data_IF_025041389459
#
_entry.id   IF_025041389459
#
_cell.length_a   1.000
_cell.length_b   1.000
_cell.length_c   1.000
_cell.angle_alpha   90.00
_cell.angle_beta   90.00
_cell.angle_gamma   90.00
#
_symmetry.space_group_name_H-M   'P 1'
#
loop_
_entity.id
_entity.type
_entity.pdbx_description
1 polymer ?
#
# COMPACT_ATOMS: atom_id res chain seq x y z
N UNK A 1 10.30 -51.25 -24.45
CA UNK A 1 11.09 -51.13 -25.97
C UNK A 1 10.14 -49.95 -26.12
N UNK A 2 9.99 -48.27 -26.70
CA UNK A 2 9.68 -47.31 -26.90
C UNK A 2 7.96 -47.27 -28.03
N UNK A 3 7.41 -46.34 -27.18
CA UNK A 3 6.11 -45.40 -27.86
C UNK A 3 7.14 -45.21 -29.50
N UNK A 4 6.16 -44.42 -30.13
CA UNK A 4 5.33 -43.76 -30.75
C UNK A 4 3.64 -43.64 -31.84
N UNK A 5 3.21 -43.12 -31.57
CA UNK A 5 2.56 -41.65 -32.52
C UNK A 5 2.22 -42.12 -33.91
N UNK A 6 1.53 -41.91 -34.48
CA UNK A 6 1.01 -40.36 -34.87
C UNK A 6 -0.27 -40.63 -36.02
N UNK A 7 -1.48 -39.86 -35.62
CA UNK A 7 -2.37 -38.89 -36.71
C UNK A 7 -2.94 -39.50 -38.11
N UNK A 8 -4.07 -39.30 -37.89
CA UNK A 8 -4.74 -38.67 -39.48
C UNK A 8 -6.15 -37.64 -38.95
N UNK A 9 -5.97 -36.48 -38.84
CA UNK A 9 -6.09 -35.37 -39.50
C UNK A 9 -6.85 -35.19 -40.59
N UNK A 10 -8.67 -35.05 -39.60
CA UNK A 10 -9.12 -34.36 -40.47
C UNK A 10 -9.25 -32.80 -40.84
N UNK A 11 -9.22 -32.75 -42.51
CA UNK A 11 -8.99 -31.29 -43.24
C UNK A 11 -10.05 -30.64 -42.93
N UNK A 12 -9.91 -29.10 -42.44
CA UNK A 12 -10.59 -28.34 -42.97
C UNK A 12 -9.92 -27.24 -42.99
N UNK A 13 -9.76 -26.37 -44.16
CA UNK A 13 -9.09 -24.97 -44.56
C UNK A 13 -8.86 -23.74 -43.73
N UNK A 14 -8.06 -23.58 -43.18
CA UNK A 14 -7.64 -22.68 -42.32
C UNK A 14 -7.54 -21.10 -43.30
N UNK A 15 -7.31 -21.25 -44.19
CA UNK A 15 -6.27 -20.48 -45.46
C UNK A 15 -7.01 -18.69 -45.77
N UNK A 16 -8.41 -18.84 -44.91
CA UNK A 16 -9.48 -17.76 -45.06
C UNK A 16 -8.58 -16.81 -43.92
N UNK A 17 -8.01 -17.10 -42.81
CA UNK A 17 -7.70 -15.79 -41.84
C UNK A 17 -6.52 -14.96 -41.92
N UNK A 18 -5.73 -15.50 -42.86
CA UNK A 18 -4.14 -15.16 -42.96
C UNK A 18 -4.30 -14.18 -43.79
N UNK A 19 -4.95 -13.50 -44.83
CA UNK A 19 -5.40 -12.57 -45.34
C UNK A 19 -5.30 -11.55 -45.47
N UNK A 20 -6.10 -11.29 -44.22
CA UNK A 20 -6.69 -9.94 -43.39
C UNK A 20 -6.00 -8.95 -42.62
N UNK A 21 -4.58 -9.83 -42.11
CA UNK A 21 -3.88 -9.43 -41.57
C UNK A 21 -2.66 -8.43 -42.15
N UNK A 22 -2.59 -8.83 -43.41
CA UNK A 22 -1.43 -7.81 -44.27
C UNK A 22 -1.93 -6.85 -44.50
N UNK A 23 -2.51 -6.16 -44.49
CA UNK A 23 -3.43 -4.49 -44.98
C UNK A 23 -3.24 -3.65 -43.97
N UNK A 24 -3.64 -3.74 -42.75
CA UNK A 24 -3.87 -3.17 -42.33
C UNK A 24 -2.27 -2.80 -41.23
N UNK A 25 -1.41 -2.85 -41.68
CA UNK A 25 0.34 -2.61 -41.00
C UNK A 25 0.51 -1.16 -42.24
N UNK A 26 -0.78 -0.40 -42.30
CA UNK A 26 -0.59 1.17 -42.55
C UNK A 26 -1.08 2.10 -41.79
N UNK A 27 -0.50 2.01 -40.22
CA UNK A 27 -0.61 3.16 -39.23
C UNK A 27 0.45 2.58 -38.65
N UNK A 28 2.03 2.73 -38.92
CA UNK A 28 3.18 2.86 -38.67
C UNK A 28 3.21 4.46 -38.78
N UNK A 29 3.18 5.61 -37.88
CA UNK A 29 3.64 6.93 -37.76
C UNK A 29 2.56 7.63 -36.63
N UNK A 30 2.60 7.20 -35.01
CA UNK A 30 2.35 8.43 -34.44
C UNK A 30 2.17 7.81 -33.12
N UNK A 31 2.95 8.13 -31.78
CA UNK A 31 2.46 7.94 -30.68
C UNK A 31 3.69 7.56 -29.72
N UNK A 32 4.78 7.67 -30.14
CA UNK A 32 6.24 7.58 -29.16
C UNK A 32 6.35 8.66 -28.28
N UNK A 33 5.28 9.04 -27.80
CA UNK A 33 5.13 9.84 -25.94
C UNK A 33 4.56 9.71 -24.91
N UNK A 34 4.29 8.30 -24.62
CA UNK A 34 3.39 7.98 -23.21
C UNK A 34 4.73 7.62 -22.53
N UNK A 35 5.94 7.26 -22.56
CA UNK A 35 6.97 6.22 -21.68
C UNK A 35 7.85 7.12 -21.09
N UNK A 36 7.17 8.31 -20.69
CA UNK A 36 8.27 9.12 -19.78
C UNK A 36 7.17 9.65 -18.13
N UNK A 37 6.39 9.42 -18.09
CA UNK A 37 5.34 9.94 -17.28
C UNK A 37 5.43 9.41 -15.58
N UNK A 38 6.33 7.77 -15.61
CA UNK A 38 6.24 7.43 -14.52
C UNK A 38 7.78 7.09 -14.16
N UNK A 39 8.44 8.03 -14.23
CA UNK A 39 9.87 7.59 -13.94
C UNK A 39 11.11 8.59 -12.85
N UNK A 40 9.96 9.53 -12.51
CA UNK A 40 10.50 11.16 -11.37
C UNK A 40 9.99 10.85 -10.25
N UNK A 41 9.95 9.34 -9.54
CA UNK A 41 9.65 10.09 -7.96
C UNK A 41 10.53 9.68 -6.78
N UNK A 42 11.34 9.31 -7.20
CA UNK A 42 13.03 8.60 -6.15
C UNK A 42 13.54 9.90 -5.93
N UNK A 43 13.29 10.34 -4.72
CA UNK A 43 14.10 11.31 -3.98
C UNK A 43 15.51 12.06 -4.86
N UNK A 44 15.22 13.19 -4.64
CA UNK A 44 16.36 14.25 -5.20
C UNK A 44 16.69 15.26 -3.99
N UNK A 45 17.63 15.40 -3.64
CA UNK A 45 17.89 16.57 -2.07
C UNK A 45 17.77 18.08 -3.33
N UNK A 46 16.75 18.79 -2.97
CA UNK A 46 17.11 20.34 -3.35
C UNK A 46 16.57 20.86 -2.54
N UNK A 47 16.95 21.62 -2.26
CA UNK A 47 16.63 22.83 -1.38
C UNK A 47 15.67 23.63 -2.60
N UNK A 48 14.18 24.23 -1.84
CA UNK A 48 13.62 25.19 -3.02
C UNK A 48 12.00 25.43 -1.57
N UNK A 49 12.49 26.61 -1.52
CA UNK A 49 11.33 27.10 -0.33
C UNK A 49 9.69 27.35 -1.30
N UNK A 50 9.24 26.89 -0.24
CA UNK A 50 7.79 26.86 -0.87
C UNK A 50 7.00 26.92 0.75
N UNK A 51 6.73 27.34 1.36
CA UNK A 51 5.64 27.51 2.48
C UNK A 51 4.32 26.72 2.33
N UNK A 52 4.71 25.64 2.88
CA UNK A 52 3.77 24.60 2.36
C UNK A 52 3.34 23.91 4.05
N UNK A 53 2.80 24.51 4.74
CA UNK A 53 2.62 23.71 6.33
C UNK A 53 2.27 22.20 6.48
N UNK A 54 1.89 21.46 4.78
CA UNK A 54 1.95 20.25 4.87
C UNK A 54 2.96 19.33 4.68
N UNK A 55 4.61 20.24 4.89
CA UNK A 55 5.95 18.43 4.74
C UNK A 55 6.93 19.19 5.43
N UNK A 56 6.16 20.01 6.99
CA UNK A 56 6.50 19.99 7.75
C UNK A 56 7.43 18.57 8.40
N UNK A 57 8.84 18.16 8.48
CA UNK A 57 8.83 16.61 9.31
C UNK A 57 9.65 17.00 10.85
N UNK A 58 9.49 15.97 11.13
CA UNK A 58 10.35 15.99 12.43
C UNK A 58 11.24 14.37 12.42
N UNK A 59 12.69 14.56 12.50
CA UNK A 59 13.07 13.31 13.15
C UNK A 59 13.44 12.62 14.68
N UNK A 60 13.22 11.72 14.49
CA UNK A 60 13.09 10.85 16.40
C UNK A 60 13.64 9.68 16.38
N UNK A 61 14.71 9.47 17.11
CA UNK A 61 15.51 8.77 17.61
C UNK A 61 14.76 7.99 18.39
N UNK A 62 15.09 6.30 17.11
CA UNK A 62 13.99 5.03 18.12
C UNK A 62 15.38 3.92 18.42
N UNK A 63 14.93 2.65 19.07
CA UNK A 63 15.85 1.66 19.18
C UNK A 63 16.46 1.29 17.55
N UNK A 64 15.42 1.12 16.37
CA UNK A 64 15.85 0.92 15.16
C UNK A 64 16.47 1.58 14.20
N UNK A 65 16.77 3.07 14.64
CA UNK A 65 17.37 4.01 14.08
C UNK A 65 16.59 5.34 14.12
N UNK A 66 17.41 6.42 13.46
CA UNK A 66 16.16 7.77 13.31
C UNK A 66 15.07 7.32 12.31
N UNK A 67 13.31 8.26 13.08
CA UNK A 67 12.54 8.19 11.74
C UNK A 67 11.93 9.19 11.28
N UNK A 68 11.69 9.79 10.25
CA UNK A 68 10.84 11.19 10.05
C UNK A 68 9.90 10.83 10.11
N UNK A 69 8.75 11.90 10.66
CA UNK A 69 7.39 11.97 11.02
C UNK A 69 7.34 13.28 10.83
N UNK A 70 5.57 13.13 9.87
CA UNK A 70 5.37 14.54 10.03
C UNK A 70 4.31 15.51 11.14
N UNK A 71 5.07 16.83 10.97
CA UNK A 71 4.48 17.35 12.39
C UNK A 71 3.45 17.21 12.57
N UNK A 72 2.12 17.20 11.73
CA UNK A 72 0.68 17.02 11.64
C UNK A 72 0.42 15.77 10.89
N UNK A 73 0.38 14.57 11.75
CA UNK A 73 0.26 13.17 11.19
C UNK A 73 -1.41 13.37 10.98
N UNK A 74 -2.04 13.16 9.67
CA UNK A 74 -3.45 12.83 10.03
C UNK A 74 -4.36 11.42 10.47
N UNK A 75 -3.02 10.76 10.02
CA UNK A 75 -3.98 8.85 10.37
C UNK A 75 -2.82 8.36 10.95
N UNK A 76 -3.01 8.23 11.94
CA UNK A 76 -2.05 7.24 13.19
C UNK A 76 -2.63 5.50 13.42
N UNK A 77 -2.14 4.52 13.14
CA UNK A 77 -2.29 3.26 13.51
C UNK A 77 -1.55 3.00 14.87
N UNK A 78 -2.34 2.26 15.89
CA UNK A 78 -1.44 2.01 17.37
C UNK A 78 -1.19 0.39 16.98
N UNK A 79 0.09 0.17 17.30
CA UNK A 79 -0.03 -1.38 17.40
C UNK A 79 -0.25 -1.83 18.75
N UNK A 80 0.79 -0.80 19.41
CA UNK A 80 -0.03 -1.32 21.03
C UNK A 80 -1.01 -0.94 21.62
N UNK A 81 -1.82 -1.85 21.95
CA UNK A 81 -3.32 -1.57 22.51
C UNK A 81 -3.24 -1.38 23.94
N UNK A 82 -2.35 -1.27 24.51
CA UNK A 82 -1.74 -0.94 26.06
C UNK A 82 -1.78 0.94 25.77
N UNK A 83 -0.19 0.80 26.44
CA UNK A 83 0.22 2.06 26.69
C UNK A 83 0.27 2.95 25.51
N UNK A 84 0.49 2.56 24.49
CA UNK A 84 0.57 3.18 23.31
C UNK A 84 -0.59 4.03 22.99
N UNK A 85 -1.79 3.53 22.85
CA UNK A 85 -3.51 3.45 22.65
C UNK A 85 -3.81 4.87 23.34
N UNK A 86 -3.58 4.16 25.18
CA UNK A 86 -4.04 5.19 26.10
C UNK A 86 -3.41 6.24 25.85
N UNK A 87 -1.64 6.95 25.67
CA UNK A 87 -1.47 8.24 25.45
C UNK A 87 -1.50 8.87 24.31
N UNK A 88 -2.36 8.16 23.10
CA UNK A 88 -2.41 8.92 22.00
C UNK A 88 -4.09 8.76 22.15
N UNK A 89 -4.37 8.38 22.63
CA UNK A 89 -6.10 9.19 23.35
C UNK A 89 -6.27 9.96 24.17
N UNK A 90 -5.17 10.13 24.68
CA UNK A 90 -5.00 11.43 25.73
C UNK A 90 -4.44 12.86 25.14
N UNK A 91 -3.89 12.79 24.18
CA UNK A 91 -3.20 13.17 23.62
C UNK A 91 -4.34 13.92 22.02
N UNK A 92 -5.28 13.18 22.20
CA UNK A 92 -6.17 13.01 21.00
C UNK A 92 -5.62 13.62 19.74
N UNK A 93 -4.83 12.04 19.76
CA UNK A 93 -3.91 11.67 18.06
C UNK A 93 -5.47 11.23 17.51
N UNK A 94 -5.46 11.36 15.69
CA UNK A 94 -6.34 10.95 14.73
C UNK A 94 -5.96 9.54 14.58
N UNK A 95 -6.02 8.49 15.37
CA UNK A 95 -5.99 7.46 15.80
C UNK A 95 -7.14 6.69 14.39
N UNK A 96 -6.86 5.67 13.70
CA UNK A 96 -7.61 5.27 12.68
C UNK A 96 -7.92 3.65 12.83
N UNK A 97 -7.06 3.13 13.50
CA UNK A 97 -6.76 1.80 13.84
C UNK A 97 -5.91 1.59 14.85
N UNK A 98 -6.30 0.34 15.58
CA UNK A 98 -5.59 -0.27 16.89
C UNK A 98 -5.53 -1.82 16.88
N UNK A 99 -3.84 -2.42 17.79
CA UNK A 99 -3.93 -3.34 17.75
C UNK A 99 -5.22 -3.75 18.68
N UNK A 100 -5.65 -5.40 19.14
CA UNK A 100 -6.85 -5.94 19.54
C UNK A 100 -7.04 -5.47 20.67
N UNK A 101 -7.79 -4.95 21.40
CA UNK A 101 -8.27 -3.66 22.77
C UNK A 101 -9.04 -4.71 23.49
N UNK A 102 -8.26 -5.86 24.17
CA UNK A 102 -8.85 -6.30 25.69
C UNK A 102 -10.05 -5.90 26.67
N UNK A 103 -10.74 -6.67 27.23
CA UNK A 103 -11.63 -6.15 27.68
C UNK A 103 -11.29 -5.25 29.00
N UNK A 104 -10.04 -5.54 29.75
CA UNK A 104 -9.58 -4.76 30.55
C UNK A 104 -9.03 -3.50 30.69
N UNK A 105 -8.57 -3.16 29.14
CA UNK A 105 -7.74 -2.29 28.42
C UNK A 105 -9.28 -1.08 27.93
N UNK A 106 -9.98 -1.20 28.01
CA UNK A 106 -11.31 -0.57 27.66
C UNK A 106 -11.25 0.59 28.29
N UNK A 107 -11.64 0.21 29.49
CA UNK A 107 -12.09 1.44 30.73
C UNK A 107 -10.60 2.72 30.97
N UNK A 108 -9.76 2.28 30.29
CA UNK A 108 -8.39 3.22 30.37
C UNK A 108 -8.52 3.92 29.16
N UNK A 109 -9.52 3.92 27.87
CA UNK A 109 -9.54 4.51 27.40
C UNK A 109 -11.12 5.29 26.80
N UNK A 110 -11.40 6.39 26.03
CA UNK A 110 -12.31 7.41 25.86
C UNK A 110 -13.03 5.96 24.76
N UNK A 111 -14.48 5.98 24.70
CA UNK A 111 -15.47 5.92 24.22
C UNK A 111 -15.36 5.50 22.30
N UNK A 112 -14.54 6.49 21.82
CA UNK A 112 -14.64 6.73 20.47
C UNK A 112 -13.28 5.93 20.73
N UNK A 113 -12.24 5.94 21.38
CA UNK A 113 -11.29 4.68 20.86
C UNK A 113 -11.70 3.00 21.09
N UNK A 114 -12.47 2.99 21.86
CA UNK A 114 -13.03 1.60 21.85
C UNK A 114 -13.73 0.98 20.77
N UNK A 115 -14.11 1.98 19.76
CA UNK A 115 -14.98 1.72 18.82
C UNK A 115 -13.70 1.62 17.47
N UNK A 116 -12.45 1.57 17.77
CA UNK A 116 -11.81 2.23 16.23
C UNK A 116 -11.43 0.80 15.94
N UNK A 117 -11.06 0.47 14.73
CA UNK A 117 -11.48 -1.09 13.87
C UNK A 117 -10.25 -1.40 14.63
N UNK A 118 -10.09 -3.10 14.82
CA UNK A 118 -8.52 -3.88 15.41
C UNK A 118 -7.96 -4.27 13.86
N UNK A 119 -6.66 -4.20 14.03
CA UNK A 119 -6.18 -4.80 13.10
C UNK A 119 -4.98 -5.91 13.14
N UNK A 120 -5.85 -6.65 14.16
CA UNK A 120 -5.73 -7.96 14.47
C UNK A 120 -3.77 -8.20 15.12
N UNK A 121 -3.97 -8.11 16.47
CA UNK A 121 -2.82 -8.14 17.24
C UNK A 121 -3.22 -8.77 18.45
N UNK A 122 -3.24 -9.85 18.66
CA UNK A 122 -3.40 -10.35 20.10
C UNK A 122 -2.00 -10.59 21.06
N UNK A 123 -1.73 -10.41 21.60
CA UNK A 123 -0.55 -9.93 22.17
C UNK A 123 0.81 -11.30 22.48
N UNK A 124 0.78 -11.78 21.15
CA UNK A 124 1.48 -13.58 20.75
C UNK A 124 1.41 -13.15 19.45
N UNK A 125 0.49 -12.57 18.41
CA UNK A 125 0.30 -13.44 17.28
C UNK A 125 0.65 -12.43 16.13
N UNK A 126 0.81 -12.53 15.37
CA UNK A 126 1.47 -12.16 13.83
C UNK A 126 0.68 -10.84 13.61
N UNK A 127 0.91 -9.59 13.29
CA UNK A 127 0.23 -8.19 12.67
C UNK A 127 0.34 -8.83 11.44
N UNK A 128 -1.28 -7.87 11.53
CA UNK A 128 -1.73 -8.02 10.01
C UNK A 128 -1.57 -6.71 9.03
N UNK A 129 -0.77 -7.18 8.11
CA UNK A 129 -0.19 -6.01 7.32
C UNK A 129 -1.11 -5.42 6.52
N UNK A 130 -1.96 -6.48 6.44
CA UNK A 130 -2.96 -5.97 5.23
C UNK A 130 -3.63 -4.88 5.75
N UNK A 131 -4.13 -4.95 7.04
CA UNK A 131 -5.32 -4.57 7.61
C UNK A 131 -4.63 -3.23 7.91
N UNK A 132 -3.22 -3.03 8.49
CA UNK A 132 -2.20 -1.43 8.48
C UNK A 132 -2.74 -0.81 7.13
N UNK A 133 -2.26 -1.46 5.66
CA UNK A 133 -2.35 -1.39 4.88
C UNK A 133 -3.65 -0.79 4.17
N UNK A 134 -5.05 -1.22 4.45
CA UNK A 134 -6.00 -0.96 4.08
C UNK A 134 -6.91 0.52 4.95
N UNK A 135 -5.87 0.71 6.23
CA UNK A 135 -6.31 1.64 7.22
C UNK A 135 -5.75 3.19 6.35
N UNK A 136 -4.11 2.61 5.95
CA UNK A 136 -3.81 3.74 4.93
C UNK A 136 -3.21 5.08 5.88
N UNK A 137 -2.95 4.26 7.26
CA UNK A 137 -2.00 5.50 7.79
C UNK A 137 -1.22 7.19 7.83
#
# INVERSE_FOLDING_TARGET
MASPSTLDRLAVDDSIVTDDLSRRHFGAAAGLSLAALFGAACSSAGDDSGDTASDSTRTIETPMGPVTVPVNPQRVVSLDAYVGLQTLDELGAPVVATGTLGGGLRTLVSATSQELPSIGVTALGDVQLEAIAAAAP
#
